data_IF_511776874595
#
_entry.id   IF_511776874595
#
_cell.length_a   1.000
_cell.length_b   1.000
_cell.length_c   1.000
_cell.angle_alpha   90.00
_cell.angle_beta   90.00
_cell.angle_gamma   90.00
#
_symmetry.space_group_name_H-M   'P 1'
#
loop_
_entity.id
_entity.type
_entity.pdbx_description
1 polymer ?
#
# COMPACT_ATOMS: atom_id res chain seq x y z
N UNK A 1 12.81 -18.79 3.47
CA UNK A 1 12.52 -20.18 3.64
C UNK A 1 11.90 -20.60 1.95
N UNK A 2 12.00 -21.77 1.88
CA UNK A 2 11.52 -22.15 0.02
C UNK A 2 10.25 -22.30 -0.23
N UNK A 3 9.46 -22.11 -0.90
CA UNK A 3 8.38 -22.31 -0.98
C UNK A 3 8.11 -23.08 -2.30
N UNK A 4 7.13 -24.48 -1.61
CA UNK A 4 7.17 -25.61 -2.92
C UNK A 4 6.24 -25.27 -3.61
N UNK A 5 4.89 -24.55 -3.46
CA UNK A 5 4.25 -24.56 -4.31
C UNK A 5 3.72 -22.77 -3.96
N UNK A 6 3.31 -21.98 -4.82
CA UNK A 6 2.35 -20.90 -4.75
C UNK A 6 1.52 -20.70 -3.83
N UNK A 7 0.68 -21.23 -4.03
CA UNK A 7 -0.67 -21.92 -2.76
C UNK A 7 -0.27 -21.53 -1.46
N UNK A 8 0.80 -22.01 -1.23
CA UNK A 8 1.69 -22.41 0.14
C UNK A 8 1.99 -21.01 0.76
N UNK A 9 2.77 -20.65 0.10
CA UNK A 9 3.30 -19.03 0.21
C UNK A 9 2.74 -18.68 1.30
N UNK A 10 1.39 -17.89 1.88
CA UNK A 10 0.95 -17.58 3.33
C UNK A 10 1.26 -18.40 4.22
N UNK A 11 1.42 -19.94 4.21
CA UNK A 11 1.60 -20.90 5.18
C UNK A 11 3.20 -20.61 5.74
N UNK A 12 4.09 -20.41 4.78
CA UNK A 12 5.52 -20.50 4.15
C UNK A 12 5.86 -19.37 5.59
N UNK A 13 5.20 -18.61 5.33
CA UNK A 13 4.87 -17.30 6.03
C UNK A 13 5.21 -16.93 7.36
N UNK A 14 3.64 -17.81 7.60
CA UNK A 14 3.50 -18.03 9.26
C UNK A 14 4.03 -18.68 9.83
N UNK A 15 4.99 -19.92 9.13
CA UNK A 15 5.93 -20.72 9.40
C UNK A 15 6.98 -20.21 10.09
N UNK A 16 7.50 -19.47 8.98
CA UNK A 16 8.53 -18.28 9.31
C UNK A 16 8.25 -17.65 10.77
N UNK A 17 7.21 -17.02 10.66
CA UNK A 17 7.35 -16.35 11.69
C UNK A 17 7.19 -16.86 12.92
N UNK A 18 6.47 -17.97 13.39
CA UNK A 18 6.52 -19.38 14.48
C UNK A 18 7.85 -19.93 14.63
N UNK A 19 8.72 -20.06 13.78
CA UNK A 19 9.93 -21.16 13.98
C UNK A 19 10.82 -19.87 14.40
N UNK A 20 11.01 -18.77 13.38
CA UNK A 20 12.34 -18.56 13.69
C UNK A 20 12.45 -17.15 14.24
N UNK A 21 11.11 -16.02 14.31
CA UNK A 21 10.92 -14.66 14.98
C UNK A 21 11.50 -13.75 14.07
N UNK A 22 11.74 -13.47 12.90
CA UNK A 22 12.79 -12.53 11.90
C UNK A 22 12.01 -11.08 12.14
N UNK A 23 12.76 -10.56 12.06
CA UNK A 23 13.11 -8.89 12.22
C UNK A 23 12.15 -8.39 10.47
N UNK A 24 12.67 -9.13 9.56
CA UNK A 24 12.43 -9.15 8.19
C UNK A 24 11.69 -10.24 7.87
N UNK A 25 11.10 -9.77 7.03
CA UNK A 25 10.19 -11.11 5.57
C UNK A 25 10.26 -10.34 4.19
N UNK A 26 10.81 -10.73 3.40
CA UNK A 26 10.52 -9.97 2.02
C UNK A 26 9.66 -11.27 1.35
N UNK A 27 8.71 -10.92 0.75
CA UNK A 27 7.45 -11.24 -0.19
C UNK A 27 7.64 -10.80 -1.45
N UNK A 28 8.14 -11.93 -2.61
CA UNK A 28 8.60 -11.65 -4.05
C UNK A 28 6.76 -10.15 -4.37
N UNK A 29 6.08 -11.42 -4.60
CA UNK A 29 4.93 -10.78 -4.82
C UNK A 29 3.39 -11.31 -3.78
N UNK A 30 2.53 -10.20 -3.69
CA UNK A 30 1.39 -10.86 -2.71
C UNK A 30 0.40 -10.44 -3.58
N UNK A 31 -0.32 -11.22 -4.33
CA UNK A 31 -1.67 -11.05 -5.59
C UNK A 31 -3.19 -12.10 -4.44
N UNK A 32 -2.98 -12.93 -3.23
CA UNK A 32 -4.19 -13.35 -2.84
C UNK A 32 -4.60 -12.65 -1.34
N UNK A 33 -5.82 -13.14 -1.06
CA UNK A 33 -6.50 -12.64 0.18
C UNK A 33 -5.47 -13.31 1.41
N UNK A 34 -5.28 -14.63 0.95
CA UNK A 34 -4.28 -15.16 1.95
C UNK A 34 -3.12 -15.35 2.33
N UNK A 35 -2.73 -14.17 1.18
CA UNK A 35 -1.03 -13.86 1.57
C UNK A 35 -1.24 -12.24 2.19
N UNK A 36 -2.10 -11.41 1.48
CA UNK A 36 -2.59 -10.29 2.68
C UNK A 36 -2.76 -10.37 3.90
N UNK A 37 -3.90 -11.19 4.37
CA UNK A 37 -4.00 -11.39 5.29
C UNK A 37 -2.80 -12.26 6.31
N UNK A 38 -1.94 -12.42 5.77
CA UNK A 38 -0.76 -13.21 6.45
C UNK A 38 -0.01 -12.19 6.71
N UNK A 39 0.42 -10.96 5.73
CA UNK A 39 1.59 -9.78 5.57
C UNK A 39 1.10 -9.22 6.99
N UNK A 40 -0.77 -8.83 6.90
CA UNK A 40 -1.58 -8.08 8.17
C UNK A 40 -1.35 -8.78 9.59
N UNK A 41 -1.42 -9.87 9.40
CA UNK A 41 -1.32 -10.49 11.29
C UNK A 41 0.61 -10.37 11.32
N UNK A 42 1.31 -10.99 10.45
CA UNK A 42 2.98 -10.53 10.59
C UNK A 42 3.32 -9.40 11.21
N UNK A 43 2.76 -7.59 10.19
CA UNK A 43 3.15 -7.10 10.41
C UNK A 43 2.34 -6.65 11.61
N UNK A 44 1.55 -7.09 12.66
CA UNK A 44 0.60 -7.07 13.79
C UNK A 44 1.59 -7.56 14.89
N UNK A 45 2.42 -8.35 14.55
CA UNK A 45 3.29 -8.87 15.64
C UNK A 45 4.70 -8.47 15.21
N UNK A 46 4.82 -6.46 14.43
CA UNK A 46 6.02 -6.15 15.17
C UNK A 46 7.04 -6.56 13.76
N UNK A 47 7.00 -7.45 12.83
CA UNK A 47 7.94 -8.00 11.85
C UNK A 47 7.51 -7.26 10.57
N UNK A 48 8.99 -6.57 10.00
CA UNK A 48 9.20 -5.28 8.96
C UNK A 48 8.38 -6.56 7.51
N UNK A 49 7.77 -5.97 6.62
CA UNK A 49 7.78 -6.90 5.46
C UNK A 49 7.84 -5.40 4.49
N UNK A 50 8.26 -6.12 3.57
CA UNK A 50 8.86 -5.80 2.16
C UNK A 50 8.31 -6.45 1.14
N UNK A 51 7.77 -5.98 0.31
CA UNK A 51 6.11 -7.12 -0.73
C UNK A 51 6.51 -6.25 -2.10
N UNK A 52 6.14 -6.85 -3.05
CA UNK A 52 5.87 -6.40 -4.46
C UNK A 52 4.60 -7.18 -4.56
N UNK A 53 3.42 -6.00 -5.45
CA UNK A 53 2.31 -6.10 -5.71
C UNK A 53 1.75 -5.91 -7.26
N UNK A 54 0.81 -6.53 -8.28
CA UNK A 54 0.83 -6.43 -9.10
C UNK A 54 -0.13 -4.57 -8.65
N UNK A 55 0.20 -4.17 -9.49
CA UNK A 55 -0.83 -2.27 -9.69
C UNK A 55 0.26 -1.84 -10.72
N UNK A 56 -1.11 -0.92 -11.54
CA UNK A 56 -0.03 0.24 -12.10
C UNK A 56 0.18 1.66 -11.45
N UNK A 57 -0.86 1.75 -10.53
CA UNK A 57 -1.16 3.19 -9.85
C UNK A 57 -1.71 2.75 -8.17
N UNK A 58 -1.35 3.42 -7.59
CA UNK A 58 -1.80 3.49 -6.06
C UNK A 58 -3.26 2.85 -5.83
N UNK A 59 -4.19 3.66 -7.01
CA UNK A 59 -5.27 3.76 -7.08
C UNK A 59 -5.88 2.69 -7.90
N UNK A 60 -5.55 1.46 -8.20
CA UNK A 60 -5.38 0.05 -8.69
C UNK A 60 -5.45 -0.61 -7.50
N UNK A 61 -4.74 -0.79 -6.30
CA UNK A 61 -4.64 -1.01 -5.00
C UNK A 61 -6.24 -0.79 -4.33
N UNK A 62 -6.69 0.42 -4.47
CA UNK A 62 -7.30 1.02 -4.04
C UNK A 62 -9.23 0.33 -3.99
N UNK A 63 -8.93 -0.08 -5.65
CA UNK A 63 -9.97 -0.84 -6.25
C UNK A 63 -10.24 -2.16 -6.08
N UNK A 64 -8.88 -2.59 -5.67
CA UNK A 64 -8.91 -4.18 -6.25
C UNK A 64 -8.94 -4.30 -4.15
N UNK A 65 -10.52 -4.86 -4.04
CA UNK A 65 -10.32 -5.60 -2.89
C UNK A 65 -9.18 -6.60 -2.18
N UNK A 66 -8.78 -7.19 -2.61
CA UNK A 66 -7.97 -8.29 -1.93
C UNK A 66 -6.63 -7.51 -1.50
N UNK A 67 -6.34 -6.38 -2.45
CA UNK A 67 -4.88 -5.77 -2.25
C UNK A 67 -4.98 -4.78 -1.03
N UNK A 68 -6.53 -4.16 -1.09
CA UNK A 68 -7.03 -2.60 -0.59
C UNK A 68 -6.72 -3.25 1.22
N UNK A 69 -6.88 -4.28 1.38
CA UNK A 69 -6.58 -4.70 3.13
C UNK A 69 -5.07 -4.27 3.20
N UNK A 70 -4.44 -4.41 2.31
CA UNK A 70 -2.81 -4.14 2.96
C UNK A 70 -2.59 -2.74 2.92
N UNK A 71 -3.37 -1.63 2.46
CA UNK A 71 -3.26 -0.31 2.94
C UNK A 71 -4.17 0.42 3.38
N UNK A 72 -4.97 -1.01 4.16
CA UNK A 72 -5.99 -0.15 5.58
C UNK A 72 -7.62 -0.31 5.08
N UNK A 73 -7.41 -1.11 4.45
CA UNK A 73 -8.89 -1.47 3.68
C UNK A 73 -9.83 -0.10 3.36
N UNK A 74 -10.62 -0.43 2.66
CA UNK A 74 -11.62 0.70 2.25
C UNK A 74 -12.75 0.53 2.65
N UNK A 75 -13.85 1.10 3.50
CA UNK A 75 -15.23 1.01 3.68
C UNK A 75 -15.90 2.55 3.40
N UNK A 76 -17.09 2.24 3.21
CA UNK A 76 -18.26 3.10 3.40
C UNK A 76 -18.83 3.48 4.23
N UNK A 77 -18.78 4.87 5.17
CA UNK A 77 -19.15 5.17 6.16
C UNK A 77 -20.57 6.31 6.22
N UNK A 78 -21.28 5.81 7.22
CA UNK A 78 -22.43 7.27 6.74
C UNK A 78 -22.31 7.93 8.10
N UNK A 79 -21.67 9.14 7.76
CA UNK A 79 -21.62 10.24 8.70
C UNK A 79 -23.12 10.87 9.07
N UNK A 80 -23.19 11.19 10.03
CA UNK A 80 -24.22 12.35 10.70
C UNK A 80 -24.47 13.85 10.04
N UNK A 81 -25.54 14.48 9.89
CA UNK A 81 -25.65 15.46 9.37
C UNK A 81 -24.71 16.74 9.66
N UNK A 82 -24.70 16.90 10.95
CA UNK A 82 -23.68 17.81 11.28
C UNK A 82 -22.24 17.77 11.02
N UNK A 83 -21.49 15.96 10.88
CA UNK A 83 -20.12 16.54 10.59
C UNK A 83 -20.11 16.27 9.02
N UNK A 84 -21.16 15.67 8.51
CA UNK A 84 -21.21 15.78 6.74
C UNK A 84 -21.00 17.14 6.55
N UNK A 85 -22.03 18.43 7.31
CA UNK A 85 -21.70 19.86 7.22
C UNK A 85 -20.67 20.15 7.44
N UNK A 86 -19.72 19.91 8.84
CA UNK A 86 -18.60 20.40 8.81
C UNK A 86 -17.82 19.86 7.68
N UNK A 87 -17.50 18.85 7.49
CA UNK A 87 -16.13 18.30 6.30
C UNK A 87 -16.82 18.42 5.09
N UNK A 88 -18.07 19.66 4.56
CA UNK A 88 -18.62 20.01 3.30
C UNK A 88 -19.00 18.48 2.25
N UNK A 89 -19.19 17.26 3.06
CA UNK A 89 -18.94 16.04 2.38
C UNK A 89 -20.63 15.67 1.88
N UNK A 90 -20.46 14.48 1.47
CA UNK A 90 -22.37 13.67 1.28
C UNK A 90 -21.85 12.85 2.84
N UNK A 91 -23.06 12.34 3.14
CA UNK A 91 -23.28 11.81 4.31
C UNK A 91 -22.84 10.58 4.13
N UNK A 92 -22.76 9.73 2.84
CA UNK A 92 -21.76 8.76 2.50
C UNK A 92 -20.52 8.73 1.74
N UNK A 93 -19.20 8.27 2.82
CA UNK A 93 -18.10 8.53 2.52
C UNK A 93 -17.20 7.33 2.37
N UNK A 94 -16.10 7.14 1.62
CA UNK A 94 -14.84 6.54 1.59
C UNK A 94 -14.07 6.53 2.59
N UNK A 95 -13.78 5.33 3.63
CA UNK A 95 -12.47 5.94 4.55
C UNK A 95 -11.99 4.47 4.89
N UNK A 96 -10.50 4.66 5.15
CA UNK A 96 -10.05 3.76 5.68
C UNK A 96 -10.51 2.76 7.27
N UNK A 97 -10.46 1.49 7.18
CA UNK A 97 -10.88 0.79 8.39
C UNK A 97 -9.64 0.53 9.23
N UNK A 98 -8.71 0.45 8.59
CA UNK A 98 -7.52 0.39 9.52
C UNK A 98 -5.97 1.13 9.20
N UNK A 99 -5.06 1.15 10.10
CA UNK A 99 -3.56 1.69 9.49
C UNK A 99 -3.36 0.70 8.65
N UNK A 100 -2.48 1.34 7.08
CA UNK A 100 -1.72 0.46 6.27
C UNK A 100 -0.98 -0.61 6.64
N UNK A 101 -0.74 -2.25 6.49
CA UNK A 101 0.48 -2.85 6.42
C UNK A 101 1.54 -2.26 6.14
N UNK A 102 1.88 -1.75 5.09
CA UNK A 102 2.63 -0.92 4.67
C UNK A 102 3.22 0.29 4.44
N UNK A 103 4.00 0.85 5.60
CA UNK A 103 4.11 2.75 5.75
C UNK A 103 4.48 2.95 4.43
N UNK A 104 5.09 2.71 3.49
CA UNK A 104 5.75 3.13 2.51
C UNK A 104 4.98 2.18 1.18
N UNK A 105 4.59 2.79 0.01
CA UNK A 105 4.56 2.35 -1.34
C UNK A 105 5.45 2.89 -2.26
N UNK A 106 6.00 1.87 -3.12
CA UNK A 106 6.42 2.59 -4.57
C UNK A 106 5.93 2.08 -5.53
N UNK A 107 5.37 2.77 -6.24
CA UNK A 107 4.79 2.99 -7.57
C UNK A 107 5.82 2.65 -8.42
N UNK A 108 6.00 1.50 -8.94
CA UNK A 108 7.20 1.35 -10.10
C UNK A 108 6.61 2.16 -11.58
N UNK A 109 6.47 3.09 -12.06
CA UNK A 109 6.46 3.32 -13.81
C UNK A 109 7.26 3.15 -14.72
N UNK A 110 8.71 3.42 -14.46
CA UNK A 110 9.76 3.37 -15.03
C UNK A 110 10.64 2.34 -14.46
N UNK A 111 11.69 1.69 -15.24
CA UNK A 111 13.06 0.78 -14.97
C UNK A 111 13.38 2.17 -14.16
N UNK A 112 13.71 3.33 -14.46
CA UNK A 112 14.41 4.18 -13.25
C UNK A 112 13.52 5.51 -13.36
N UNK A 113 12.30 5.31 -13.14
CA UNK A 113 11.09 6.61 -12.16
C UNK A 113 10.12 5.74 -11.60
N UNK A 114 10.20 6.12 -10.21
CA UNK A 114 9.04 5.51 -9.26
C UNK A 114 8.64 6.77 -8.53
N UNK A 115 7.52 6.46 -7.82
CA UNK A 115 6.92 6.95 -7.01
C UNK A 115 6.85 6.88 -5.77
N UNK A 116 7.47 7.57 -4.46
CA UNK A 116 7.00 6.49 -2.93
C UNK A 116 6.09 7.58 -2.48
N UNK A 117 5.23 6.75 -1.54
CA UNK A 117 3.88 7.36 -1.05
C UNK A 117 4.25 6.86 0.05
N UNK A 118 3.70 7.89 1.07
CA UNK A 118 3.21 7.78 2.38
C UNK A 118 2.13 7.12 2.04
N UNK A 119 1.87 5.56 2.55
CA UNK A 119 0.77 5.01 2.26
C UNK A 119 -0.62 5.52 2.78
N UNK A 120 -0.29 5.89 4.39
CA UNK A 120 -1.25 6.34 4.95
C UNK A 120 -2.22 8.04 4.43
N UNK A 121 -1.17 8.94 4.51
CA UNK A 121 -1.48 10.49 3.42
C UNK A 121 -1.64 10.04 2.59
N UNK A 122 -1.29 9.28 1.34
CA UNK A 122 -2.21 9.29 0.03
C UNK A 122 -3.10 8.56 -0.18
N UNK A 123 -3.62 7.58 0.88
CA UNK A 123 -4.92 6.60 0.65
C UNK A 123 -5.60 7.57 0.95
N UNK A 124 -5.48 8.25 2.16
CA UNK A 124 -6.36 9.50 2.52
C UNK A 124 -6.98 10.43 1.88
N UNK A 125 -5.96 11.34 0.89
CA UNK A 125 -5.99 12.12 0.49
C UNK A 125 -6.66 11.62 -1.29
N UNK A 126 -6.54 10.10 -1.66
CA UNK A 126 -7.20 9.69 -2.65
C UNK A 126 -8.29 9.44 -2.67
N UNK A 127 -8.77 9.00 -1.28
CA UNK A 127 -10.25 8.59 -0.92
C UNK A 127 -10.61 9.99 -0.88
N UNK A 128 -10.68 11.12 -0.61
CA UNK A 128 -11.03 12.36 -0.54
C UNK A 128 -11.84 12.67 -2.01
N UNK A 129 -11.12 12.07 -3.02
CA UNK A 129 -10.38 13.01 -4.30
C UNK A 129 -9.78 13.96 -4.77
N UNK A 130 -8.57 13.95 -4.14
CA UNK A 130 -7.44 14.94 -3.77
C UNK A 130 -6.44 14.16 -4.31
N UNK A 131 -5.34 14.39 -4.79
CA UNK A 131 -3.79 14.61 -5.19
C UNK A 131 -3.11 14.52 -4.10
N UNK A 132 -2.63 13.28 -3.62
CA UNK A 132 -1.75 13.39 -2.55
C UNK A 132 -0.07 13.97 -2.87
N UNK A 133 0.73 14.86 -2.00
CA UNK A 133 2.33 14.93 -2.57
C UNK A 133 2.90 13.71 -2.06
N UNK A 134 3.87 13.70 -2.94
CA UNK A 134 4.58 12.27 -2.93
C UNK A 134 5.79 12.54 -2.81
N UNK A 135 7.01 11.52 -3.22
CA UNK A 135 8.28 11.62 -3.67
C UNK A 135 8.67 11.26 -4.80
N UNK A 136 8.71 11.75 -5.57
CA UNK A 136 9.40 11.27 -7.06
C UNK A 136 10.90 10.84 -7.21
N UNK A 137 10.81 9.81 -7.58
CA UNK A 137 12.62 9.30 -7.45
C UNK A 137 12.87 9.06 -9.23
N UNK A 138 14.19 9.60 -9.44
CA UNK A 138 14.62 8.81 -10.86
C UNK A 138 16.21 8.62 -10.78
N UNK A 139 16.58 7.74 -11.83
CA UNK A 139 17.98 7.74 -11.81
C UNK A 139 18.56 8.60 -13.41
N UNK A 140 19.39 9.03 -13.11
CA UNK A 140 20.10 10.01 -13.36
C UNK A 140 21.26 9.16 -14.60
N UNK A 141 21.73 10.18 -15.62
CA UNK A 141 22.91 9.18 -16.31
C UNK A 141 23.74 8.49 -16.13
N UNK A 142 24.16 8.68 -14.34
CA UNK A 142 25.35 7.93 -13.78
C UNK A 142 24.39 7.05 -12.59
N UNK A 143 23.71 6.83 -13.23
CA UNK A 143 23.15 5.68 -12.38
C UNK A 143 22.57 6.24 -10.67
N UNK A 144 23.08 7.42 -10.42
CA UNK A 144 22.94 8.08 -9.21
C UNK A 144 20.89 8.62 -9.17
N UNK A 145 20.21 8.29 -7.62
CA UNK A 145 19.25 8.81 -7.21
C UNK A 145 18.63 9.88 -6.86
N UNK A 146 17.99 10.82 -7.69
CA UNK A 146 17.81 12.15 -7.55
C UNK A 146 16.79 12.02 -7.06
N UNK A 147 16.33 12.92 -6.17
CA UNK A 147 14.71 13.19 -5.37
C UNK A 147 14.18 14.09 -5.30
N UNK A 148 12.99 14.20 -5.59
CA UNK A 148 11.81 15.59 -5.92
C UNK A 148 10.98 14.98 -5.09
N UNK A 149 11.26 16.29 -3.92
CA UNK A 149 9.95 15.77 -2.75
C UNK A 149 8.87 16.83 -3.01
N UNK A 150 7.99 16.74 -1.87
CA UNK A 150 6.76 17.52 -2.28
C UNK A 150 5.75 17.38 -3.79
N UNK A 151 6.42 16.76 -4.23
CA UNK A 151 5.40 16.53 -5.71
C UNK A 151 3.82 16.56 -5.77
N UNK A 152 2.86 17.48 -6.63
CA UNK A 152 1.82 16.34 -6.81
C UNK A 152 1.86 15.48 -7.38
N UNK A 153 0.87 14.66 -6.81
CA UNK A 153 0.97 12.91 -7.36
C UNK A 153 0.41 13.34 -8.64
N UNK A 154 0.15 13.06 -10.05
CA UNK A 154 -0.01 13.10 -11.07
C UNK A 154 -0.07 11.98 -11.55
N UNK A 155 -1.34 11.55 -12.74
CA UNK A 155 -1.67 10.40 -13.46
C UNK A 155 -1.06 10.54 -14.85
N UNK A 156 -0.50 10.93 -15.12
CA UNK A 156 0.39 11.15 -16.45
C UNK A 156 0.22 9.53 -17.06
N UNK A 157 -0.20 9.11 -17.77
CA UNK A 157 -0.26 8.39 -18.91
C UNK A 157 1.39 8.98 -19.48
N UNK A 158 2.08 7.45 -19.65
CA UNK A 158 3.80 8.03 -20.21
C UNK A 158 3.58 7.66 -21.28
#
# INVERSE_FOLDING_TARGET
MQVPEPSLQHKVMFEAVENHMPEVIIVDEIGTEAEALACRSIAERGVMLIGTAHGEWLENILKNPTLSDMIGGVETVTLGDEEARARRCQKSILERKAPPTFYFLIEMRERHYWVKHKTEKSVDMLLRGQNPLVEIRKRDDRFNVVIERWQTYDRREI
#
